data_IF_366628139987
#
_entry.id   IF_366628139987
#
_cell.length_a   1.000
_cell.length_b   1.000
_cell.length_c   1.000
_cell.angle_alpha   90.00
_cell.angle_beta   90.00
_cell.angle_gamma   90.00
#
_symmetry.space_group_name_H-M   'P 1'
#
loop_
_entity.id
_entity.type
_entity.pdbx_description
1 polymer ?
2 polymer ?
3 water ?
#
# COMPACT_ATOMS: atom_id res chain seq x y z
N UNK A 5 0.12 15.10 -2.42
CA UNK A 5 -0.78 14.41 -1.50
C UNK A 5 -0.11 14.05 -0.16
N UNK A 6 1.21 13.78 -0.17
CA UNK A 6 1.88 13.38 1.07
C UNK A 6 1.91 14.49 2.10
N UNK A 7 2.02 15.75 1.65
CA UNK A 7 2.00 16.86 2.61
C UNK A 7 0.63 16.93 3.29
N UNK A 8 -0.44 16.62 2.55
CA UNK A 8 -1.78 16.57 3.15
C UNK A 8 -1.86 15.49 4.22
N UNK A 9 -1.30 14.31 3.93
CA UNK A 9 -1.32 13.20 4.88
C UNK A 9 -0.49 13.51 6.11
N UNK A 10 0.71 14.08 5.92
CA UNK A 10 1.57 14.37 7.06
C UNK A 10 0.89 15.31 8.04
N UNK A 11 0.11 16.26 7.53
CA UNK A 11 -0.58 17.21 8.39
C UNK A 11 -1.79 16.56 9.06
N UNK A 12 -2.56 15.80 8.30
CA UNK A 12 -3.63 15.01 8.91
C UNK A 12 -3.07 14.15 10.03
N UNK A 13 -1.94 13.47 9.76
CA UNK A 13 -1.32 12.63 10.77
C UNK A 13 -0.75 13.45 11.92
N UNK A 14 -0.17 14.61 11.62
CA UNK A 14 0.40 15.44 12.68
C UNK A 14 -0.69 15.90 13.65
N UNK A 15 -1.85 16.28 13.13
CA UNK A 15 -2.94 16.73 14.00
C UNK A 15 -3.42 15.61 14.92
N UNK A 16 -3.66 14.43 14.36
CA UNK A 16 -4.18 13.31 15.15
C UNK A 16 -3.22 12.95 16.27
N UNK A 17 -1.93 12.80 15.94
CA UNK A 17 -0.96 12.39 16.95
C UNK A 17 -0.79 13.47 18.02
N UNK A 18 -1.02 14.74 17.65
CA UNK A 18 -1.05 15.82 18.63
C UNK A 18 -2.22 15.69 19.59
N UNK A 19 -3.27 14.97 19.19
CA UNK A 19 -4.45 14.80 20.01
C UNK A 19 -4.19 13.93 21.22
N UNK A 20 -3.15 13.11 21.18
CA UNK A 20 -2.92 12.07 22.19
C UNK A 20 -4.14 11.16 22.25
N UNK A 21 -4.54 10.57 21.12
CA UNK A 21 -5.87 9.93 21.04
C UNK A 21 -6.06 8.75 21.99
N UNK A 22 -5.01 8.14 22.50
CA UNK A 22 -5.20 7.07 23.47
C UNK A 22 -5.41 7.60 24.88
N UNK A 23 -5.34 8.92 25.07
CA UNK A 23 -5.42 9.54 26.39
C UNK A 23 -6.81 10.12 26.69
N UNK A 24 -7.80 9.86 25.84
CA UNK A 24 -9.14 10.38 26.07
C UNK A 24 -9.68 9.93 27.42
N UNK A 25 -10.60 10.75 27.97
CA UNK A 25 -11.34 10.30 29.13
C UNK A 25 -12.18 9.07 28.83
N UNK A 26 -12.82 9.03 27.67
CA UNK A 26 -13.54 7.85 27.22
C UNK A 26 -13.28 7.69 25.72
N UNK A 27 -12.34 6.80 25.37
CA UNK A 27 -12.10 6.47 23.98
C UNK A 27 -13.32 5.82 23.38
N UNK A 28 -13.77 6.33 22.23
CA UNK A 28 -14.91 5.80 21.49
C UNK A 28 -14.49 5.53 20.04
N UNK A 29 -13.56 4.58 19.90
CA UNK A 29 -12.91 4.36 18.60
C UNK A 29 -13.94 4.08 17.51
N UNK A 30 -14.95 3.27 17.81
CA UNK A 30 -15.93 2.92 16.80
C UNK A 30 -16.66 4.15 16.27
N UNK A 31 -16.76 5.21 17.06
CA UNK A 31 -17.39 6.45 16.60
C UNK A 31 -16.60 7.14 15.50
N UNK A 32 -15.34 6.73 15.27
CA UNK A 32 -14.51 7.32 14.24
C UNK A 32 -14.57 6.57 12.93
N UNK A 33 -15.33 5.49 12.86
CA UNK A 33 -15.45 4.72 11.62
C UNK A 33 -16.27 5.48 10.59
N UNK A 34 -15.94 5.24 9.32
CA UNK A 34 -16.68 5.80 8.19
C UNK A 34 -16.60 4.80 7.04
N UNK A 35 -17.48 3.79 7.05
CA UNK A 35 -17.35 2.66 6.10
C UNK A 35 -17.29 3.03 4.62
N UNK A 36 -17.70 4.24 4.26
CA UNK A 36 -17.66 4.66 2.87
C UNK A 36 -16.29 5.23 2.46
N UNK A 37 -15.33 5.29 3.38
CA UNK A 37 -13.97 5.71 3.07
C UNK A 37 -13.03 4.52 2.85
N UNK A 38 -13.58 3.30 2.73
CA UNK A 38 -12.75 2.13 2.45
C UNK A 38 -11.97 2.37 1.16
N UNK A 39 -10.69 2.00 1.08
CA UNK A 39 -9.94 2.22 -0.16
C UNK A 39 -10.40 1.32 -1.30
N UNK A 40 -10.06 1.74 -2.51
CA UNK A 40 -10.30 0.95 -3.72
C UNK A 40 -9.14 0.00 -3.97
N UNK A 41 -7.93 0.44 -3.67
CA UNK A 41 -6.73 -0.33 -3.94
C UNK A 41 -5.89 -0.42 -2.69
N UNK A 42 -5.29 -1.58 -2.48
CA UNK A 42 -4.17 -1.75 -1.56
C UNK A 42 -3.30 -2.87 -2.10
N UNK A 43 -2.12 -3.00 -1.51
CA UNK A 43 -1.16 -4.02 -1.92
C UNK A 43 -1.51 -5.30 -1.18
N UNK A 44 -1.88 -6.34 -1.92
CA UNK A 44 -2.31 -7.57 -1.30
C UNK A 44 -1.19 -8.60 -1.15
N UNK A 45 -0.08 -8.44 -1.88
CA UNK A 45 1.09 -9.34 -1.85
C UNK A 45 2.30 -8.52 -2.29
N UNK A 46 3.48 -8.92 -1.81
CA UNK A 46 4.72 -8.31 -2.31
C UNK A 46 5.88 -9.28 -2.17
N UNK A 47 6.89 -9.11 -3.03
CA UNK A 47 8.10 -9.93 -3.05
C UNK A 47 9.28 -8.99 -3.27
N UNK A 48 10.23 -8.98 -2.33
CA UNK A 48 11.38 -8.07 -2.41
C UNK A 48 12.56 -8.82 -2.99
N UNK A 49 12.72 -8.74 -4.30
CA UNK A 49 13.90 -9.29 -4.97
C UNK A 49 14.84 -8.18 -5.38
N UNK A 50 14.94 -7.14 -4.55
CA UNK A 50 15.65 -5.92 -4.91
C UNK A 50 17.16 -6.12 -4.96
N UNK A 51 17.67 -7.23 -4.41
CA UNK A 51 19.07 -7.57 -4.61
C UNK A 51 19.36 -7.96 -6.05
N UNK A 52 18.35 -8.32 -6.83
CA UNK A 52 18.52 -8.82 -8.18
C UNK A 52 17.69 -8.07 -9.21
N UNK A 53 16.40 -7.88 -8.98
CA UNK A 53 15.53 -7.33 -10.02
C UNK A 53 14.73 -6.12 -9.57
N UNK A 54 14.21 -6.14 -8.35
CA UNK A 54 13.29 -5.11 -7.91
C UNK A 54 12.19 -5.73 -7.07
N UNK A 55 11.11 -4.98 -6.89
CA UNK A 55 10.02 -5.32 -5.99
C UNK A 55 8.78 -5.67 -6.81
N UNK A 56 8.28 -6.90 -6.65
CA UNK A 56 7.05 -7.30 -7.30
C UNK A 56 5.90 -7.29 -6.29
N UNK A 57 4.71 -6.99 -6.78
CA UNK A 57 3.58 -6.84 -5.85
C UNK A 57 2.29 -7.21 -6.57
N UNK A 58 1.26 -7.49 -5.77
CA UNK A 58 -0.11 -7.65 -6.26
C UNK A 58 -0.98 -6.59 -5.61
N UNK A 59 -1.92 -6.05 -6.38
CA UNK A 59 -2.95 -5.16 -5.87
C UNK A 59 -4.22 -5.97 -5.64
N UNK A 60 -5.12 -5.43 -4.82
CA UNK A 60 -6.27 -6.23 -4.38
C UNK A 60 -7.20 -6.61 -5.54
N UNK A 61 -7.06 -5.98 -6.69
CA UNK A 61 -7.88 -6.35 -7.84
C UNK A 61 -7.24 -7.45 -8.68
N UNK A 62 -6.18 -8.08 -8.19
CA UNK A 62 -5.42 -9.14 -8.86
C UNK A 62 -4.57 -8.63 -10.01
N UNK A 63 -4.49 -7.31 -10.20
CA UNK A 63 -3.41 -6.80 -11.04
C UNK A 63 -2.08 -7.00 -10.31
N UNK A 64 -0.97 -7.02 -11.08
CA UNK A 64 0.34 -7.20 -10.49
C UNK A 64 1.26 -6.13 -11.08
N UNK A 65 2.39 -5.91 -10.42
CA UNK A 65 3.31 -4.88 -10.88
C UNK A 65 4.72 -5.16 -10.41
N UNK A 66 5.68 -4.50 -11.05
CA UNK A 66 7.06 -4.55 -10.60
C UNK A 66 7.61 -3.14 -10.62
N UNK A 67 8.37 -2.79 -9.59
CA UNK A 67 9.17 -1.57 -9.59
C UNK A 67 10.60 -2.06 -9.71
N UNK A 68 11.14 -1.98 -10.93
CA UNK A 68 12.46 -2.53 -11.18
C UNK A 68 13.53 -1.67 -10.52
N UNK A 69 14.73 -2.26 -10.38
CA UNK A 69 15.84 -1.56 -9.74
C UNK A 69 16.30 -0.34 -10.53
N UNK A 70 15.97 -0.29 -11.81
CA UNK A 70 16.27 0.88 -12.62
C UNK A 70 15.17 1.94 -12.55
N UNK A 71 14.31 1.85 -11.55
CA UNK A 71 13.23 2.78 -11.26
C UNK A 71 12.17 2.84 -12.35
N UNK A 72 12.16 1.89 -13.29
CA UNK A 72 11.02 1.74 -14.19
C UNK A 72 9.99 0.80 -13.57
N UNK A 73 8.75 0.89 -14.09
CA UNK A 73 7.64 0.08 -13.58
C UNK A 73 6.91 -0.61 -14.73
N UNK A 74 6.48 -1.85 -14.49
CA UNK A 74 5.62 -2.54 -15.42
C UNK A 74 4.44 -3.12 -14.66
N UNK A 75 3.24 -2.83 -15.13
CA UNK A 75 1.99 -3.27 -14.52
C UNK A 75 1.28 -4.18 -15.51
N UNK A 76 0.70 -5.27 -14.98
CA UNK A 76 -0.16 -6.16 -15.74
C UNK A 76 -1.58 -6.06 -15.18
N UNK A 77 -2.55 -5.77 -16.04
CA UNK A 77 -3.93 -5.66 -15.58
C UNK A 77 -4.49 -7.03 -15.18
N UNK A 78 -5.60 -7.01 -14.46
CA UNK A 78 -6.18 -8.32 -14.09
C UNK A 78 -6.83 -9.02 -15.26
N UNK A 79 -6.89 -8.42 -16.45
CA UNK A 79 -7.29 -9.19 -17.60
C UNK A 79 -6.20 -10.15 -18.07
N UNK A 80 -4.98 -10.03 -17.53
CA UNK A 80 -3.91 -10.95 -17.84
C UNK A 80 -3.17 -10.64 -19.13
N UNK A 81 -3.47 -9.52 -19.78
CA UNK A 81 -2.92 -9.24 -21.10
C UNK A 81 -2.44 -7.79 -21.23
N UNK A 82 -3.23 -6.85 -20.71
CA UNK A 82 -2.89 -5.43 -20.87
C UNK A 82 -1.76 -5.02 -19.92
N UNK A 83 -0.78 -4.31 -20.46
CA UNK A 83 0.39 -3.83 -19.74
C UNK A 83 0.45 -2.32 -19.76
N UNK A 84 0.98 -1.73 -18.68
CA UNK A 84 1.40 -0.34 -18.73
C UNK A 84 2.85 -0.26 -18.27
N UNK A 85 3.67 0.42 -19.06
CA UNK A 85 5.08 0.62 -18.76
C UNK A 85 5.28 2.07 -18.35
N UNK A 86 6.02 2.28 -17.27
CA UNK A 86 6.27 3.63 -16.78
C UNK A 86 7.77 3.81 -16.63
N UNK A 87 8.32 4.75 -17.39
CA UNK A 87 9.75 5.00 -17.40
C UNK A 87 10.16 5.78 -16.15
N UNK A 88 11.47 5.99 -16.01
CA UNK A 88 12.00 6.66 -14.82
C UNK A 88 11.39 8.05 -14.65
N UNK A 89 11.20 8.77 -15.75
CA UNK A 89 10.64 10.12 -15.70
C UNK A 89 9.10 10.14 -15.61
N UNK A 90 8.45 9.00 -15.45
CA UNK A 90 7.00 8.96 -15.36
C UNK A 90 6.25 8.82 -16.67
N UNK A 91 6.96 8.73 -17.79
CA UNK A 91 6.31 8.57 -19.10
C UNK A 91 5.63 7.22 -19.18
N UNK A 92 4.36 7.22 -19.57
CA UNK A 92 3.48 6.05 -19.53
C UNK A 92 3.12 5.57 -20.94
N UNK A 93 3.17 4.26 -21.13
CA UNK A 93 2.86 3.60 -22.39
C UNK A 93 2.04 2.36 -22.14
N UNK A 94 1.07 2.11 -23.01
CA UNK A 94 0.28 0.89 -22.98
C UNK A 94 0.81 -0.10 -24.01
N UNK A 95 0.89 -1.36 -23.61
CA UNK A 95 1.31 -2.47 -24.46
C UNK A 95 0.47 -3.66 -24.05
N UNK A 96 0.59 -4.78 -24.76
CA UNK A 96 -0.09 -5.99 -24.33
C UNK A 96 0.90 -7.15 -24.38
N UNK A 97 0.59 -8.22 -23.63
CA UNK A 97 1.37 -9.44 -23.78
C UNK A 97 1.22 -9.98 -25.21
N UNK A 98 0.03 -9.85 -25.78
CA UNK A 98 -0.16 -10.18 -27.19
C UNK A 98 0.76 -9.34 -28.07
N UNK A 99 0.57 -8.01 -28.05
CA UNK A 99 1.26 -7.07 -28.94
C UNK A 99 2.15 -6.14 -28.11
N UNK A 100 3.43 -6.47 -28.00
CA UNK A 100 4.39 -5.64 -27.29
C UNK A 100 5.71 -5.63 -28.04
N UNK A 101 6.60 -4.69 -27.71
CA UNK A 101 7.93 -4.68 -28.35
C UNK A 101 8.87 -5.70 -27.73
N UNK A 102 9.89 -6.04 -28.51
CA UNK A 102 10.90 -6.99 -28.08
C UNK A 102 11.77 -6.42 -26.95
N UNK A 103 11.89 -5.09 -26.87
CA UNK A 103 12.78 -4.49 -25.87
C UNK A 103 12.30 -4.76 -24.44
N UNK A 104 11.04 -5.09 -24.25
CA UNK A 104 10.53 -5.35 -22.91
C UNK A 104 10.42 -6.84 -22.62
N UNK A 105 10.98 -7.69 -23.48
CA UNK A 105 10.78 -9.12 -23.31
C UNK A 105 11.32 -9.61 -21.98
N UNK A 106 12.50 -9.12 -21.58
CA UNK A 106 13.08 -9.56 -20.31
C UNK A 106 12.25 -9.07 -19.12
N UNK A 107 11.85 -7.80 -19.13
CA UNK A 107 11.05 -7.28 -18.03
C UNK A 107 9.69 -7.98 -17.94
N UNK A 108 9.10 -8.38 -19.07
CA UNK A 108 7.83 -9.09 -19.03
C UNK A 108 8.00 -10.47 -18.42
N UNK A 109 9.11 -11.16 -18.71
CA UNK A 109 9.27 -12.47 -18.08
C UNK A 109 9.59 -12.34 -16.60
N UNK A 110 10.30 -11.27 -16.20
CA UNK A 110 10.49 -11.03 -14.78
C UNK A 110 9.15 -10.82 -14.09
N UNK A 111 8.25 -10.04 -14.72
CA UNK A 111 6.93 -9.86 -14.13
C UNK A 111 6.20 -11.19 -14.01
N UNK A 112 6.19 -11.98 -15.09
CA UNK A 112 5.54 -13.29 -15.03
C UNK A 112 6.18 -14.17 -13.95
N UNK A 113 7.49 -14.05 -13.76
CA UNK A 113 8.16 -14.80 -12.69
C UNK A 113 7.67 -14.35 -11.32
N UNK A 114 7.62 -13.04 -11.08
CA UNK A 114 7.00 -12.51 -9.86
C UNK A 114 5.55 -12.99 -9.72
N UNK A 115 4.77 -12.87 -10.80
CA UNK A 115 3.35 -13.26 -10.77
C UNK A 115 3.21 -14.71 -10.33
N UNK A 116 4.03 -15.58 -10.92
CA UNK A 116 3.97 -17.00 -10.62
C UNK A 116 4.34 -17.27 -9.18
N UNK A 117 5.40 -16.63 -8.69
CA UNK A 117 5.79 -16.80 -7.30
C UNK A 117 4.66 -16.40 -6.37
N UNK A 118 4.03 -15.25 -6.63
CA UNK A 118 3.02 -14.77 -5.69
C UNK A 118 1.82 -15.70 -5.64
N UNK A 119 1.40 -16.25 -6.78
CA UNK A 119 0.22 -17.13 -6.79
C UNK A 119 0.51 -18.47 -6.13
N UNK A 120 1.77 -18.92 -6.18
CA UNK A 120 2.14 -20.22 -5.60
C UNK A 120 2.42 -20.14 -4.11
N UNK A 121 2.84 -18.99 -3.59
CA UNK A 121 3.40 -18.90 -2.24
C UNK A 121 2.60 -18.06 -1.26
N UNK A 122 1.90 -17.02 -1.72
CA UNK A 122 1.55 -15.89 -0.87
C UNK A 122 0.05 -15.76 -0.64
N UNK A 123 -0.30 -15.40 0.59
CA UNK A 123 -1.69 -15.14 0.97
C UNK A 123 -2.11 -13.75 0.52
N UNK A 124 -3.32 -13.64 -0.04
CA UNK A 124 -3.81 -12.36 -0.55
C UNK A 124 -4.44 -11.59 0.62
N UNK A 125 -3.81 -10.46 0.98
CA UNK A 125 -4.27 -9.67 2.12
C UNK A 125 -5.58 -8.98 1.81
N UNK A 126 -6.48 -8.97 2.80
CA UNK A 126 -7.77 -8.33 2.64
C UNK A 126 -8.70 -9.00 1.66
N UNK A 127 -8.55 -10.31 1.44
CA UNK A 127 -9.31 -10.93 0.36
C UNK A 127 -10.80 -10.93 0.65
N UNK A 128 -11.18 -10.74 1.91
CA UNK A 128 -12.58 -10.70 2.32
C UNK A 128 -13.17 -9.29 2.32
N UNK A 129 -12.44 -8.28 1.85
CA UNK A 129 -12.92 -6.90 1.81
C UNK A 129 -13.31 -6.55 0.39
N UNK A 130 -14.50 -5.97 0.22
CA UNK A 130 -14.79 -5.44 -1.11
C UNK A 130 -14.30 -4.00 -1.22
N UNK A 131 -13.52 -3.67 -2.24
CA UNK A 131 -13.04 -2.29 -2.37
C UNK A 131 -14.18 -1.34 -2.71
N UNK A 132 -13.96 -0.08 -2.39
CA UNK A 132 -14.90 0.96 -2.77
C UNK A 132 -14.96 1.11 -4.29
N UNK A 133 -16.11 1.56 -4.79
CA UNK A 133 -16.29 1.78 -6.22
C UNK A 133 -15.41 2.92 -6.74
N UNK A 138 -11.87 4.58 -11.15
CA UNK A 138 -10.62 4.63 -10.39
C UNK A 138 -9.45 4.16 -11.25
N UNK A 139 -8.49 5.06 -11.47
CA UNK A 139 -7.34 4.75 -12.32
C UNK A 139 -6.38 3.79 -11.61
N UNK A 140 -5.95 2.74 -12.32
CA UNK A 140 -5.09 1.73 -11.71
C UNK A 140 -3.76 2.36 -11.32
N UNK A 141 -3.38 2.36 -10.04
CA UNK A 141 -2.12 2.99 -9.65
C UNK A 141 -0.94 2.04 -9.81
N UNK A 142 0.26 2.61 -9.79
CA UNK A 142 1.48 1.82 -9.70
C UNK A 142 2.24 2.17 -8.41
N UNK A 143 3.25 1.35 -8.10
CA UNK A 143 4.07 1.60 -6.92
C UNK A 143 5.08 2.68 -7.25
N UNK A 144 4.93 3.85 -6.62
CA UNK A 144 5.90 4.93 -6.85
C UNK A 144 7.21 4.64 -6.16
N UNK A 145 7.17 4.36 -4.87
CA UNK A 145 8.38 4.06 -4.12
C UNK A 145 8.02 3.14 -2.96
N UNK A 146 9.06 2.53 -2.39
CA UNK A 146 8.87 1.65 -1.26
C UNK A 146 10.17 1.61 -0.47
N UNK A 147 10.07 1.23 0.79
CA UNK A 147 11.28 0.86 1.52
C UNK A 147 10.89 -0.06 2.66
N UNK A 148 11.85 -0.84 3.10
CA UNK A 148 11.70 -1.72 4.26
C UNK A 148 12.50 -1.16 5.43
N UNK A 149 11.94 -1.31 6.62
CA UNK A 149 12.66 -1.18 7.88
C UNK A 149 12.72 -2.56 8.54
N UNK A 150 13.22 -2.61 9.77
CA UNK A 150 13.32 -3.92 10.41
C UNK A 150 11.96 -4.39 10.91
N UNK A 151 10.98 -3.49 11.03
CA UNK A 151 9.67 -3.85 11.55
C UNK A 151 8.53 -3.76 10.53
N UNK A 152 8.75 -3.17 9.35
CA UNK A 152 7.62 -2.90 8.46
C UNK A 152 8.13 -2.68 7.04
N UNK A 153 7.23 -2.84 6.07
CA UNK A 153 7.46 -2.39 4.70
C UNK A 153 6.51 -1.24 4.41
N UNK A 154 7.01 -0.23 3.72
CA UNK A 154 6.29 1.00 3.44
C UNK A 154 6.10 1.10 1.93
N UNK A 155 4.87 1.32 1.49
CA UNK A 155 4.54 1.22 0.08
C UNK A 155 3.74 2.46 -0.32
N UNK A 156 4.25 3.20 -1.29
CA UNK A 156 3.62 4.45 -1.71
C UNK A 156 3.14 4.29 -3.14
N UNK A 157 1.82 4.32 -3.32
CA UNK A 157 1.16 4.14 -4.61
C UNK A 157 0.98 5.48 -5.31
N UNK A 158 0.84 5.41 -6.64
CA UNK A 158 0.76 6.62 -7.46
C UNK A 158 -0.53 7.39 -7.28
N UNK A 159 -1.53 6.80 -6.62
CA UNK A 159 -2.79 7.49 -6.34
C UNK A 159 -2.75 8.23 -5.02
N UNK A 160 -1.60 8.26 -4.36
CA UNK A 160 -1.41 8.99 -3.12
C UNK A 160 -1.41 8.13 -1.87
N UNK A 161 -1.96 6.93 -1.95
CA UNK A 161 -2.07 6.08 -0.78
C UNK A 161 -0.71 5.61 -0.29
N UNK A 162 -0.61 5.45 1.02
CA UNK A 162 0.58 4.91 1.70
C UNK A 162 0.15 3.71 2.54
N UNK A 163 0.78 2.57 2.29
CA UNK A 163 0.48 1.36 3.04
C UNK A 163 1.69 1.00 3.87
N UNK A 164 1.47 0.65 5.13
CA UNK A 164 2.53 0.17 5.99
C UNK A 164 2.12 -1.19 6.53
N UNK A 165 2.85 -2.25 6.14
CA UNK A 165 2.63 -3.60 6.68
C UNK A 165 3.61 -3.88 7.79
N UNK A 166 3.13 -4.31 8.95
CA UNK A 166 4.00 -4.57 10.10
C UNK A 166 4.30 -6.07 10.19
N UNK A 167 5.58 -6.41 10.24
CA UNK A 167 5.98 -7.81 10.10
C UNK A 167 5.58 -8.65 11.30
N UNK A 168 5.72 -8.10 12.50
CA UNK A 168 5.66 -8.94 13.68
C UNK A 168 4.26 -9.51 13.89
N UNK A 169 3.23 -8.66 13.81
CA UNK A 169 1.88 -9.12 14.10
C UNK A 169 0.96 -9.09 12.88
N UNK A 170 1.49 -8.84 11.69
CA UNK A 170 0.73 -8.86 10.43
C UNK A 170 -0.36 -7.78 10.37
N UNK A 171 -0.32 -6.78 11.25
CA UNK A 171 -1.23 -5.64 11.13
C UNK A 171 -0.76 -4.71 10.04
N UNK A 172 -1.72 -3.94 9.48
CA UNK A 172 -1.45 -3.12 8.30
C UNK A 172 -2.21 -1.82 8.38
N UNK A 173 -1.58 -0.74 7.92
CA UNK A 173 -2.23 0.55 7.76
C UNK A 173 -2.34 0.89 6.28
N UNK A 174 -3.51 1.39 5.86
CA UNK A 174 -3.67 1.97 4.54
C UNK A 174 -4.13 3.40 4.75
N UNK A 175 -3.29 4.36 4.34
CA UNK A 175 -3.55 5.77 4.53
C UNK A 175 -3.94 6.41 3.20
N UNK A 176 -5.08 7.08 3.18
CA UNK A 176 -5.56 7.76 1.99
C UNK A 176 -5.67 9.24 2.27
N UNK A 177 -4.83 10.08 1.67
CA UNK A 177 -4.93 11.52 1.94
C UNK A 177 -6.13 12.17 1.28
N UNK A 178 -6.66 11.56 0.21
CA UNK A 178 -7.84 12.10 -0.44
C UNK A 178 -9.08 12.01 0.45
N UNK A 179 -9.14 11.04 1.35
CA UNK A 179 -10.27 10.87 2.24
C UNK A 179 -9.99 11.38 3.65
N UNK A 180 -8.77 11.84 3.91
CA UNK A 180 -8.28 12.09 5.27
C UNK A 180 -8.65 10.91 6.18
N UNK A 181 -8.27 9.71 5.74
CA UNK A 181 -8.76 8.49 6.37
C UNK A 181 -7.63 7.47 6.48
N UNK A 182 -7.84 6.50 7.36
CA UNK A 182 -6.92 5.38 7.52
C UNK A 182 -7.74 4.11 7.69
N UNK A 183 -7.24 3.03 7.11
CA UNK A 183 -7.78 1.69 7.32
C UNK A 183 -6.77 0.90 8.13
N UNK A 184 -7.24 0.25 9.19
CA UNK A 184 -6.39 -0.61 10.03
C UNK A 184 -6.88 -2.05 9.88
N UNK A 185 -5.97 -2.93 9.47
CA UNK A 185 -6.23 -4.36 9.41
C UNK A 185 -5.52 -4.95 10.62
N UNK A 186 -6.28 -5.50 11.56
CA UNK A 186 -5.69 -5.90 12.83
C UNK A 186 -5.21 -7.36 12.76
N UNK A 187 -4.70 -7.87 13.89
CA UNK A 187 -4.08 -9.19 13.89
C UNK A 187 -5.05 -10.29 13.47
N UNK A 188 -6.34 -10.11 13.77
CA UNK A 188 -7.35 -11.09 13.38
C UNK A 188 -7.89 -10.86 11.96
N UNK A 189 -7.25 -9.98 11.17
CA UNK A 189 -7.63 -9.65 9.79
C UNK A 189 -8.98 -8.97 9.71
N UNK A 190 -9.47 -8.42 10.81
CA UNK A 190 -10.62 -7.53 10.73
C UNK A 190 -10.14 -6.14 10.36
N UNK A 191 -10.88 -5.50 9.48
CA UNK A 191 -10.51 -4.20 8.94
C UNK A 191 -11.50 -3.15 9.41
N UNK A 192 -11.00 -1.97 9.73
CA UNK A 192 -11.83 -0.84 10.08
C UNK A 192 -11.26 0.38 9.39
N UNK A 193 -12.15 1.21 8.85
CA UNK A 193 -11.77 2.45 8.18
C UNK A 193 -12.20 3.63 9.03
N UNK A 194 -11.27 4.56 9.26
CA UNK A 194 -11.49 5.71 10.14
C UNK A 194 -11.22 7.00 9.40
N UNK A 195 -12.11 7.98 9.58
CA UNK A 195 -11.76 9.36 9.30
C UNK A 195 -10.79 9.85 10.37
N UNK A 196 -9.65 10.37 9.94
CA UNK A 196 -8.63 10.78 10.90
C UNK A 196 -9.10 11.92 11.80
N UNK A 197 -9.94 12.84 11.27
CA UNK A 197 -10.50 13.89 12.11
C UNK A 197 -11.30 13.29 13.27
N UNK A 198 -12.06 12.23 13.00
CA UNK A 198 -12.87 11.61 14.05
C UNK A 198 -12.02 10.83 15.04
N UNK A 199 -10.92 10.23 14.60
CA UNK A 199 -9.99 9.63 15.54
C UNK A 199 -9.37 10.68 16.45
N UNK A 200 -9.23 11.92 15.97
CA UNK A 200 -8.76 13.01 16.82
C UNK A 200 -9.73 13.29 17.96
N UNK A 201 -11.02 13.40 17.63
CA UNK A 201 -12.01 13.69 18.66
C UNK A 201 -12.17 12.50 19.61
N UNK A 202 -12.53 11.34 19.07
CA UNK A 202 -12.99 10.22 19.90
C UNK A 202 -11.87 9.34 20.45
N UNK A 203 -10.64 9.46 19.95
CA UNK A 203 -9.55 8.67 20.47
C UNK A 203 -9.50 7.27 19.90
N UNK A 204 -8.47 6.51 20.31
CA UNK A 204 -8.31 5.13 19.88
C UNK A 204 -7.42 4.39 20.88
N UNK A 205 -7.31 3.08 20.70
CA UNK A 205 -6.52 2.26 21.60
C UNK A 205 -5.03 2.60 21.45
N UNK A 206 -4.24 2.11 22.41
CA UNK A 206 -2.81 2.42 22.40
C UNK A 206 -2.13 1.80 21.18
N UNK A 207 -2.57 0.60 20.80
CA UNK A 207 -1.95 -0.08 19.67
C UNK A 207 -2.03 0.76 18.40
N UNK A 208 -3.23 1.26 18.08
CA UNK A 208 -3.41 2.05 16.87
C UNK A 208 -2.69 3.39 16.97
N UNK A 209 -2.78 4.05 18.13
CA UNK A 209 -2.05 5.31 18.28
C UNK A 209 -0.56 5.10 18.06
N UNK A 210 -0.02 3.98 18.57
CA UNK A 210 1.37 3.63 18.31
C UNK A 210 1.65 3.54 16.81
N UNK A 211 0.79 2.83 16.08
CA UNK A 211 0.98 2.68 14.63
C UNK A 211 0.93 4.03 13.91
N UNK A 212 0.06 4.93 14.37
CA UNK A 212 -0.11 6.22 13.69
C UNK A 212 1.06 7.16 13.94
N UNK A 213 1.70 7.05 15.11
CA UNK A 213 2.93 7.81 15.33
C UNK A 213 4.04 7.29 14.43
N UNK A 214 4.13 5.97 14.31
CA UNK A 214 5.07 5.37 13.37
C UNK A 214 4.79 5.84 11.95
N UNK A 215 3.52 5.82 11.56
CA UNK A 215 3.14 6.25 10.22
C UNK A 215 3.62 7.66 9.93
N UNK A 216 3.54 8.55 10.93
CA UNK A 216 4.00 9.91 10.70
C UNK A 216 5.48 9.93 10.34
N UNK A 217 6.31 9.18 11.08
CA UNK A 217 7.73 9.12 10.78
C UNK A 217 7.96 8.58 9.37
N UNK A 218 7.20 7.54 8.98
CA UNK A 218 7.34 7.00 7.64
C UNK A 218 6.94 7.99 6.57
N UNK A 219 5.93 8.83 6.84
CA UNK A 219 5.53 9.77 5.79
C UNK A 219 6.55 10.90 5.70
N UNK A 220 7.18 11.27 6.82
CA UNK A 220 8.31 12.21 6.78
C UNK A 220 9.42 11.68 5.89
N UNK A 221 9.73 10.39 6.02
CA UNK A 221 10.78 9.79 5.21
C UNK A 221 10.42 9.79 3.73
N UNK A 222 9.17 9.45 3.41
CA UNK A 222 8.74 9.49 2.01
C UNK A 222 8.85 10.90 1.45
N UNK A 223 8.33 11.88 2.20
CA UNK A 223 8.40 13.27 1.75
C UNK A 223 9.84 13.72 1.57
N UNK A 224 10.72 13.32 2.48
CA UNK A 224 12.11 13.75 2.39
C UNK A 224 12.86 13.04 1.28
N UNK A 225 12.34 11.91 0.80
CA UNK A 225 12.99 11.16 -0.28
C UNK A 225 12.70 11.74 -1.65
N UNK A 226 11.76 12.67 -1.78
CA UNK A 226 11.57 13.36 -3.04
C UNK A 226 12.77 14.27 -3.33
N UNK B 1 11.39 -10.41 6.54
CA UNK B 1 11.18 -11.36 5.45
C UNK B 1 11.42 -10.70 4.10
N UNK B 2 11.61 -11.49 3.04
CA UNK B 2 11.76 -10.93 1.71
C UNK B 2 10.51 -11.09 0.88
N UNK B 3 9.41 -11.57 1.47
CA UNK B 3 8.11 -11.59 0.80
C UNK B 3 7.02 -11.43 1.85
N UNK B 4 5.83 -11.09 1.40
CA UNK B 4 4.71 -10.97 2.33
C UNK B 4 4.28 -12.33 2.87
N UNK B 5 3.24 -12.30 3.69
CA UNK B 5 2.81 -13.49 4.42
C UNK B 5 2.51 -14.65 3.50
N UNK B 6 3.21 -15.78 3.71
CA UNK B 6 3.00 -16.98 2.89
C UNK B 6 1.81 -17.77 3.37
N UNK B 7 1.17 -18.49 2.47
CA UNK B 7 0.27 -19.56 2.87
C UNK B 7 1.04 -20.54 3.75
#
# INVERSE_FOLDING_TARGET
GHDCHLSDMLQQLHSVNASKPSERGLVRQEEAEDPACIPIFWVSKWVDYSDKYGLGYQLCDNSVGVLFNDSTRLILYNDGDSLQYIERDGTESYLTVSSHPNSLMKKITLLKYFRNYMSEHLLKAGANITPREGDELARLPYLRTWFRTRSAIILHLSNGSVQINFFQDHTKLILCPLMAAVTYIDEKRDFRTYRLSLLEEYGCCKELASRLRYARTMVDKLLSSR
PISSTPL
#
